data_IF_551316567117
#
_entry.id   IF_551316567117
#
_cell.length_a   1.000
_cell.length_b   1.000
_cell.length_c   1.000
_cell.angle_alpha   90.00
_cell.angle_beta   90.00
_cell.angle_gamma   90.00
#
_symmetry.space_group_name_H-M   'P 1'
#
loop_
_entity.id
_entity.type
_entity.pdbx_description
1 polymer ?
#
# COMPACT_ATOMS: atom_id res chain seq x y z
N UNK A 1 1.46 -17.14 1.00
CA UNK A 1 0.90 -15.85 0.86
C UNK A 1 0.62 -15.02 2.44
N UNK A 2 0.84 -13.96 2.62
CA UNK A 2 0.73 -13.55 3.73
C UNK A 2 -1.11 -13.46 4.54
N UNK A 3 -1.07 -13.45 5.64
CA UNK A 3 -2.91 -13.11 5.67
C UNK A 3 -3.37 -12.23 5.85
N UNK A 4 -4.75 -11.89 5.65
CA UNK A 4 -5.40 -10.80 6.12
C UNK A 4 -4.63 -9.67 6.48
N UNK A 5 -4.73 -8.71 6.13
CA UNK A 5 -4.09 -7.54 7.28
C UNK A 5 -2.31 -7.38 7.65
N UNK A 6 -2.03 -8.75 7.08
CA UNK A 6 -0.51 -8.75 7.50
C UNK A 6 -0.03 -7.88 6.13
N UNK A 7 0.82 -7.56 7.00
CA UNK A 7 2.48 -7.03 5.97
C UNK A 7 2.64 -7.53 4.77
N UNK A 8 2.35 -7.17 3.62
CA UNK A 8 1.95 -8.04 2.23
C UNK A 8 3.37 -8.23 1.96
N UNK A 9 4.37 -7.23 1.93
CA UNK A 9 5.91 -7.22 1.47
C UNK A 9 6.62 -8.07 2.67
N UNK A 10 5.93 -8.65 4.09
CA UNK A 10 6.72 -9.21 4.59
C UNK A 10 7.90 -8.05 5.64
N UNK A 11 8.08 -7.24 5.36
CA UNK A 11 8.28 -5.83 5.86
C UNK A 11 7.93 -4.71 5.52
N UNK A 12 8.24 -3.73 6.41
CA UNK A 12 7.94 -2.22 6.02
C UNK A 12 8.62 -1.25 5.56
N UNK A 13 8.42 -0.87 4.32
CA UNK A 13 9.51 0.38 2.91
C UNK A 13 9.26 1.39 4.09
N UNK A 14 10.56 2.20 4.05
CA UNK A 14 11.19 3.00 4.16
C UNK A 14 11.62 4.20 3.60
N UNK A 15 11.17 5.36 3.90
CA UNK A 15 11.73 6.82 2.88
C UNK A 15 12.91 6.43 1.96
N UNK A 16 13.13 7.01 0.89
CA UNK A 16 14.42 6.80 0.77
C UNK A 16 15.01 7.87 -0.31
N UNK A 17 13.81 9.40 -0.29
CA UNK A 17 14.32 10.67 -0.93
C UNK A 17 12.52 10.78 -0.05
N UNK A 18 12.71 12.33 0.34
CA UNK A 18 11.69 12.69 0.65
C UNK A 18 11.45 14.63 0.82
N UNK A 19 11.19 15.39 0.42
CA UNK A 19 9.42 14.89 0.10
C UNK A 19 8.99 14.62 -1.36
N UNK A 20 8.42 13.05 -1.26
CA UNK A 20 7.99 12.41 -2.81
C UNK A 20 6.84 11.55 -1.68
N UNK A 21 6.15 10.63 -2.94
CA UNK A 21 4.92 9.81 -2.93
C UNK A 21 5.91 8.66 -3.58
N UNK A 22 4.90 7.29 -2.70
CA UNK A 22 4.70 6.66 -3.51
C UNK A 22 3.53 5.74 -4.65
N UNK A 23 4.20 6.09 -5.54
CA UNK A 23 2.80 5.62 -7.11
C UNK A 23 2.80 3.84 -6.80
N UNK A 24 1.48 3.21 -6.58
CA UNK A 24 1.06 1.66 -6.12
C UNK A 24 0.13 1.56 -7.17
N UNK A 25 1.05 0.97 -8.21
CA UNK A 25 -0.24 0.19 -8.62
C UNK A 25 -0.31 -1.28 -8.29
N UNK A 26 -1.91 -1.72 -8.13
CA UNK A 26 -2.50 -3.24 -7.85
C UNK A 26 -3.15 -3.92 -8.76
N UNK A 27 -3.09 -5.02 -8.99
CA UNK A 27 -4.32 -5.75 -9.55
C UNK A 27 -4.14 -7.27 -8.98
N UNK A 28 -5.55 -7.62 -8.14
CA UNK A 28 -5.79 -8.53 -6.75
C UNK A 28 -6.69 -9.41 -8.33
N UNK A 29 -6.66 -10.86 -7.42
CA UNK A 29 -6.92 -11.71 -7.62
C UNK A 29 -8.54 -12.18 -7.18
N UNK A 30 -8.79 -11.73 -6.11
CA UNK A 30 -9.68 -11.98 -5.31
C UNK A 30 -10.39 -10.59 -4.66
N UNK A 31 -11.70 -10.01 -4.74
CA UNK A 31 -11.93 -8.94 -4.18
C UNK A 31 -12.14 -8.02 -2.73
N UNK A 32 -11.37 -7.48 -2.80
CA UNK A 32 -10.94 -7.11 -1.33
C UNK A 32 -10.30 -5.48 -1.19
N UNK A 33 -10.27 -5.11 0.09
CA UNK A 33 -9.50 -3.42 0.30
C UNK A 33 -8.18 -3.66 0.52
N UNK A 34 -7.49 -2.68 -0.39
CA UNK A 34 -5.98 -2.57 -0.30
C UNK A 34 -5.94 -1.41 0.56
N UNK A 35 -4.62 -1.35 1.51
CA UNK A 35 -4.85 -0.06 2.49
C UNK A 35 -3.21 -0.31 2.81
N UNK A 36 -2.94 0.98 3.56
CA UNK A 36 -1.98 1.92 3.37
C UNK A 36 -1.83 1.61 5.39
N UNK A 37 -0.84 0.86 5.84
CA UNK A 37 -0.77 1.51 7.34
C UNK A 37 0.98 1.83 7.01
N UNK A 38 0.63 3.25 7.81
CA UNK A 38 1.65 4.14 7.81
C UNK A 38 2.10 4.43 9.15
N UNK A 39 3.70 4.49 9.46
CA UNK A 39 3.81 4.49 10.51
C UNK A 39 4.75 5.85 10.89
N UNK A 40 4.45 6.22 11.12
CA UNK A 40 5.38 8.10 11.84
C UNK A 40 5.65 8.30 13.32
N UNK A 41 6.87 8.45 13.78
CA UNK A 41 7.79 8.33 15.22
C UNK A 41 6.51 7.76 15.82
N UNK A 42 6.72 6.12 15.73
CA UNK A 42 6.35 5.33 16.28
C UNK A 42 4.47 5.25 16.20
N UNK A 43 3.64 5.87 15.96
CA UNK A 43 1.77 6.26 15.33
C UNK A 43 1.61 5.60 13.83
N UNK A 44 1.11 4.30 14.26
CA UNK A 44 0.81 3.86 12.76
C UNK A 44 -0.85 4.62 12.98
N UNK A 45 -0.88 4.78 11.76
CA UNK A 45 -2.31 5.16 11.41
C UNK A 45 -2.78 4.24 9.49
N UNK A 46 -3.46 3.35 9.80
CA UNK A 46 -4.41 2.51 8.84
C UNK A 46 -5.11 3.47 7.85
N UNK A 47 -4.78 3.64 6.32
CA UNK A 47 -5.74 4.60 5.43
C UNK A 47 -6.02 3.12 4.37
N UNK A 48 -7.34 3.15 4.08
CA UNK A 48 -7.74 2.81 3.39
C UNK A 48 -8.01 2.88 2.01
N UNK A 49 -7.35 2.34 0.45
CA UNK A 49 -7.58 2.88 -0.46
C UNK A 49 -8.59 2.70 -1.03
N UNK A 50 -8.87 3.78 -2.14
CA UNK A 50 -10.07 3.90 -2.81
C UNK A 50 -11.30 4.25 -1.99
N UNK A 51 -11.21 4.88 -0.96
CA UNK A 51 -12.16 5.03 0.25
C UNK A 51 -13.04 3.39 0.82
N UNK A 52 -11.81 2.87 1.04
CA UNK A 52 -12.22 1.34 1.26
C UNK A 52 -13.33 0.85 0.66
N UNK A 53 -13.57 1.01 -0.90
CA UNK A 53 -14.29 0.14 -1.74
C UNK A 53 -13.33 -1.03 -2.23
N UNK A 54 -14.01 -2.27 -1.81
CA UNK A 54 -12.84 -3.14 -2.62
C UNK A 54 -12.89 -3.04 -3.79
N UNK A 55 -11.38 -3.23 -4.46
CA UNK A 55 -10.79 -3.56 -5.77
C UNK A 55 -11.22 -4.84 -6.28
N UNK A 56 -11.78 -4.65 -7.64
CA UNK A 56 -12.46 -5.88 -8.16
C UNK A 56 -11.29 -6.56 -9.04
N UNK A 57 -11.70 -8.03 -8.67
CA UNK A 57 -10.61 -9.10 -9.12
C UNK A 57 -10.35 -9.15 -10.55
N UNK A 58 -9.00 -9.14 -10.93
CA UNK A 58 -8.42 -8.86 -12.24
C UNK A 58 -8.90 -7.17 -13.02
N UNK A 59 -8.84 -6.33 -12.06
CA UNK A 59 -9.11 -5.29 -12.60
C UNK A 59 -8.02 -4.24 -12.13
N UNK A 60 -6.85 -3.07 -12.98
CA UNK A 60 -5.67 -2.41 -12.58
C UNK A 60 -6.19 -1.14 -11.77
N UNK A 61 -5.47 -0.87 -10.36
CA UNK A 61 -5.33 0.14 -9.78
C UNK A 61 -4.42 1.05 -9.81
N UNK A 62 -4.22 2.11 -9.71
CA UNK A 62 -3.34 3.26 -9.22
C UNK A 62 -3.33 3.66 -8.44
N UNK A 63 -2.81 4.29 -7.43
CA UNK A 63 -2.62 5.44 -6.07
C UNK A 63 -1.38 5.99 -6.09
N UNK A 64 -1.40 6.88 -5.63
CA UNK A 64 -0.56 7.97 -5.11
C UNK A 64 -0.65 8.14 -3.88
N UNK A 65 0.60 7.95 -2.64
CA UNK A 65 0.55 8.15 -1.73
C UNK A 65 1.43 9.32 -1.13
N UNK A 66 1.28 9.66 -0.12
CA UNK A 66 2.59 11.13 0.21
C UNK A 66 3.25 10.34 0.68
N UNK A 67 4.58 10.56 0.69
CA UNK A 67 5.50 10.17 1.09
C UNK A 67 6.89 10.93 1.87
N UNK A 68 7.28 10.89 3.09
CA UNK A 68 8.00 12.09 3.86
C UNK A 68 8.45 11.79 4.67
N UNK A 69 9.90 11.70 5.06
CA UNK A 69 11.34 11.44 5.95
C UNK A 69 10.59 11.24 6.96
N UNK A 70 10.73 9.47 7.70
CA UNK A 70 10.34 9.50 8.98
C UNK A 70 9.05 8.57 9.02
N UNK A 71 8.42 8.49 7.44
CA UNK A 71 7.16 7.67 7.21
C UNK A 71 8.01 6.04 7.01
N UNK A 72 7.19 4.79 7.90
CA UNK A 72 7.80 3.51 7.39
C UNK A 72 6.17 2.90 6.98
N UNK A 73 5.68 2.49 5.24
CA UNK A 73 4.88 1.97 4.96
C UNK A 73 4.50 0.37 5.27
N UNK A 74 3.51 0.28 5.54
CA UNK A 74 3.22 -1.53 5.27
C UNK A 74 1.34 -1.29 4.46
N UNK A 75 2.14 -2.53 3.21
CA UNK A 75 0.93 -2.51 2.82
C UNK A 75 0.23 -3.75 3.01
N UNK A 76 -1.35 -3.33 3.50
CA UNK A 76 -2.05 -4.90 3.38
C UNK A 76 -3.13 -5.15 2.45
N UNK A 77 -3.68 -6.43 3.08
CA UNK A 77 -4.53 -6.76 1.71
C UNK A 77 -5.87 -7.31 2.67
N UNK A 78 -7.32 -7.08 2.84
CA UNK A 78 -8.14 -7.41 3.59
C UNK A 78 -8.54 -8.78 3.47
N UNK A 79 -7.90 -9.73 2.60
CA UNK A 79 -8.39 -11.15 2.32
C UNK A 79 -7.28 -12.69 2.27
N UNK A 80 -7.28 -13.19 3.14
CA UNK A 80 -6.44 -14.68 3.45
C UNK A 80 -5.91 -15.17 2.41
N UNK A 81 -7.17 -15.36 0.95
CA UNK A 81 -6.85 -15.88 0.17
C UNK A 81 -6.50 -15.70 -0.84
N UNK A 82 -6.42 -14.73 -0.83
CA UNK A 82 -6.38 -13.57 -2.39
C UNK A 82 -4.67 -13.21 -2.51
N UNK A 83 -4.72 -13.32 -4.08
CA UNK A 83 -3.00 -12.76 -4.56
C UNK A 83 -3.76 -11.42 -4.86
N UNK A 84 -1.74 -10.41 -4.66
CA UNK A 84 -2.15 -9.05 -5.33
C UNK A 84 -1.19 -9.94 -6.44
N UNK A 85 -2.06 -10.19 -7.74
CA UNK A 85 -1.00 -10.26 -8.65
C UNK A 85 -0.16 -10.34 -9.23
N UNK A 86 -0.35 -8.64 -9.44
CA UNK A 86 0.59 -7.48 -9.86
C UNK A 86 0.92 -6.22 -8.59
N UNK A 87 1.75 -6.00 -8.18
CA UNK A 87 2.41 -5.22 -6.74
C UNK A 87 3.47 -4.51 -7.65
N UNK A 88 3.22 -3.16 -8.17
CA UNK A 88 4.05 -2.56 -8.11
C UNK A 88 4.15 -0.72 -7.29
N UNK A 89 5.62 -0.45 -6.92
CA UNK A 89 5.53 0.41 -5.86
C UNK A 89 6.72 1.30 -6.40
N UNK A 90 6.43 2.49 -6.85
CA UNK A 90 7.70 3.30 -7.12
C UNK A 90 7.64 4.05 -6.40
N UNK A 91 8.64 4.79 -5.66
CA UNK A 91 9.30 5.88 -5.17
C UNK A 91 9.08 7.12 -6.34
N UNK A 92 8.49 8.33 -6.70
CA UNK A 92 8.23 9.20 -7.53
C UNK A 92 8.35 10.50 -7.23
N UNK A 93 9.33 11.51 -7.62
CA UNK A 93 9.94 12.98 -7.43
C UNK A 93 9.16 13.66 -6.95
N UNK A 94 10.00 14.94 -6.20
CA UNK A 94 9.74 15.85 -5.10
C UNK A 94 8.04 15.72 -5.24
N UNK A 95 7.33 15.73 -4.20
CA UNK A 95 6.00 16.45 -3.35
C UNK A 95 6.79 17.96 -2.99
N UNK A 96 6.15 19.02 -3.72
CA UNK A 96 5.88 20.10 -3.30
C UNK A 96 5.27 20.52 -2.36
#
# INVERSE_FOLDING_TARGET
MPAAEDNWLGTDIESTNSPSYLRIYACVSVTGILRVARTQDATTVTEDLNSGTALVADAAYMFTVPWRTGDSINIKYSVTDGMIKRLLIDEIGGAE
#
